data_IF_163058341869
#
_entry.id   IF_163058341869
#
_cell.length_a   1.000
_cell.length_b   1.000
_cell.length_c   1.000
_cell.angle_alpha   90.00
_cell.angle_beta   90.00
_cell.angle_gamma   90.00
#
_symmetry.space_group_name_H-M   'P 1'
#
loop_
_entity.id
_entity.type
_entity.pdbx_description
1 polymer ?
#
# COMPACT_ATOMS: atom_id res chain seq x y z
N UNK A 1 -20.58 20.40 -4.36
CA UNK A 1 -19.35 20.29 -5.63
C UNK A 1 -19.25 21.01 -6.81
N UNK A 2 -18.38 21.49 -7.21
CA UNK A 2 -18.76 22.63 -8.37
C UNK A 2 -18.53 21.37 -9.68
N UNK A 3 -19.24 21.65 -10.93
CA UNK A 3 -19.47 21.18 -11.94
C UNK A 3 -18.08 20.75 -12.25
N UNK A 4 -17.03 21.28 -11.95
CA UNK A 4 -15.62 21.43 -12.79
C UNK A 4 -14.41 20.18 -11.27
N UNK A 5 -15.16 19.30 -10.21
CA UNK A 5 -14.28 18.45 -9.83
C UNK A 5 -13.95 17.72 -10.75
N UNK A 6 -12.36 17.57 -10.63
CA UNK A 6 -11.97 16.41 -10.77
C UNK A 6 -11.87 15.34 -9.79
N UNK A 7 -11.39 13.81 -10.37
CA UNK A 7 -11.26 12.74 -9.43
C UNK A 7 -9.64 12.49 -9.50
N UNK A 8 -8.64 12.11 -8.49
CA UNK A 8 -7.48 12.17 -8.49
C UNK A 8 -7.25 11.14 -7.57
N UNK A 9 -6.54 10.06 -8.49
CA UNK A 9 -6.08 8.97 -7.72
C UNK A 9 -4.49 9.23 -7.54
N UNK A 10 -3.92 8.99 -6.84
CA UNK A 10 -2.88 9.54 -5.90
C UNK A 10 -2.15 7.89 -5.69
N UNK A 11 -1.22 6.95 -6.33
CA UNK A 11 -0.65 5.53 -5.65
C UNK A 11 1.09 6.27 -5.36
N UNK A 12 0.93 5.49 -3.96
CA UNK A 12 2.40 5.58 -3.60
C UNK A 12 2.97 4.17 -3.07
N UNK A 13 3.76 4.30 -3.82
CA UNK A 13 5.00 3.20 -3.20
C UNK A 13 4.35 2.37 -1.92
N UNK A 14 4.61 1.23 -1.72
CA UNK A 14 4.39 0.03 -1.13
C UNK A 14 5.45 -0.47 -0.13
N UNK A 15 6.08 -0.11 1.21
CA UNK A 15 6.92 -0.47 1.43
C UNK A 15 7.26 -1.82 2.17
N UNK A 16 8.61 -2.38 2.19
CA UNK A 16 8.22 -3.94 2.59
C UNK A 16 8.16 -3.79 4.64
N UNK A 17 7.20 -4.69 4.65
CA UNK A 17 6.88 -4.63 6.47
C UNK A 17 7.48 -5.42 7.21
N UNK A 18 8.79 -5.06 6.81
CA UNK A 18 10.21 -6.07 7.48
C UNK A 18 11.31 -4.88 8.43
N UNK A 19 11.00 -3.72 8.61
CA UNK A 19 11.46 -2.69 9.31
C UNK A 19 10.71 -1.55 9.49
N UNK A 20 11.36 -0.43 10.27
CA UNK A 20 10.80 0.76 10.40
C UNK A 20 10.47 1.35 9.31
N UNK A 21 10.21 2.83 8.66
CA UNK A 21 10.48 3.53 8.16
C UNK A 21 11.61 5.18 8.63
N UNK A 22 12.55 4.95 7.65
CA UNK A 22 13.41 5.79 7.84
C UNK A 22 13.31 7.03 6.95
N UNK A 23 14.25 8.11 7.35
CA UNK A 23 13.60 9.19 7.27
C UNK A 23 13.75 9.56 5.82
N UNK A 24 14.21 8.55 4.76
CA UNK A 24 14.45 9.13 3.35
C UNK A 24 13.05 8.56 2.45
N UNK A 25 12.37 7.23 3.59
CA UNK A 25 11.06 6.90 3.06
C UNK A 25 10.43 7.93 3.26
N UNK A 26 10.20 8.75 3.95
CA UNK A 26 9.38 9.74 4.89
C UNK A 26 9.27 11.00 3.68
N UNK A 27 10.62 11.08 3.64
CA UNK A 27 11.10 12.87 2.76
C UNK A 27 10.76 12.02 1.27
N UNK A 28 11.41 11.35 0.85
CA UNK A 28 10.95 10.98 -0.68
C UNK A 28 10.06 10.21 -1.01
N UNK A 29 9.10 9.10 -0.46
CA UNK A 29 8.17 8.34 -1.00
C UNK A 29 6.66 9.19 -0.15
N UNK A 30 6.54 9.35 1.53
CA UNK A 30 5.21 9.77 1.77
C UNK A 30 4.83 11.12 1.66
N UNK A 31 5.34 12.35 2.24
CA UNK A 31 5.33 13.13 1.96
C UNK A 31 4.78 13.98 0.56
N UNK A 32 5.92 13.86 0.00
CA UNK A 32 5.04 14.03 -1.39
C UNK A 32 4.07 14.15 -1.65
N UNK A 33 3.24 13.02 -1.95
CA UNK A 33 2.24 12.46 -2.34
C UNK A 33 1.42 12.88 -1.23
N UNK A 34 1.45 13.32 -0.60
CA UNK A 34 0.24 13.55 0.96
C UNK A 34 0.26 15.22 0.64
N UNK A 35 1.24 15.82 0.32
CA UNK A 35 1.64 17.01 -0.12
C UNK A 35 0.34 17.48 -1.44
N UNK A 36 0.85 16.71 -2.36
CA UNK A 36 -0.09 16.89 -3.71
C UNK A 36 -1.32 16.34 -2.88
N UNK A 37 -2.00 15.24 -2.58
CA UNK A 37 -3.42 15.09 -2.14
C UNK A 37 -4.28 16.06 -1.53
N UNK A 38 -3.15 17.00 -0.48
CA UNK A 38 -3.53 18.53 0.57
C UNK A 38 -3.71 19.50 -0.75
N UNK A 39 -3.11 19.45 -1.35
CA UNK A 39 -2.86 20.44 -2.76
C UNK A 39 -4.38 20.04 -3.45
N UNK A 40 -4.55 18.90 -4.24
CA UNK A 40 -5.50 18.72 -5.16
C UNK A 40 -7.28 18.69 -3.77
N UNK A 41 -7.19 18.99 -2.63
CA UNK A 41 -8.29 18.63 -1.95
C UNK A 41 -8.14 20.17 -1.86
N UNK A 42 -7.45 21.27 -2.23
CA UNK A 42 -7.85 22.52 -1.67
C UNK A 42 -7.94 22.85 -3.13
N UNK A 43 -7.95 22.30 -3.90
CA UNK A 43 -8.49 23.59 -5.25
C UNK A 43 -10.15 22.44 -5.44
N UNK A 44 -10.82 21.65 -4.17
CA UNK A 44 -12.11 20.90 -4.42
C UNK A 44 -12.32 19.72 -5.23
N UNK A 45 -11.08 19.38 -5.87
CA UNK A 45 -10.43 17.55 -6.36
C UNK A 45 -11.80 16.71 -5.23
N UNK A 46 -11.50 15.39 -5.89
CA UNK A 46 -12.27 14.14 -5.18
C UNK A 46 -10.56 13.83 -5.18
N UNK A 47 -10.10 13.49 -3.93
CA UNK A 47 -9.04 12.25 -3.90
C UNK A 47 -8.88 11.42 -3.68
N UNK A 48 -7.93 10.06 -4.07
CA UNK A 48 -8.22 8.96 -3.12
C UNK A 48 -6.65 8.78 -3.32
N UNK A 49 -5.94 8.89 -2.28
CA UNK A 49 -4.52 8.48 -1.85
C UNK A 49 -4.32 6.90 -1.38
N UNK A 50 -3.54 6.31 -2.34
CA UNK A 50 -3.51 4.76 -1.44
C UNK A 50 -2.03 4.37 -1.62
N UNK A 51 -1.74 3.36 -0.44
CA UNK A 51 -0.55 2.56 -0.08
C UNK A 51 -0.45 1.43 0.80
N UNK A 52 0.10 0.97 1.22
CA UNK A 52 0.18 -0.33 2.06
C UNK A 52 1.11 -0.74 2.46
N UNK A 53 1.32 -1.93 2.88
CA UNK A 53 2.84 -2.88 3.23
C UNK A 53 3.05 -3.57 2.43
N UNK A 54 3.78 -3.99 1.50
CA UNK A 54 4.55 -5.31 0.83
C UNK A 54 4.63 -6.24 2.06
N UNK A 55 3.48 -7.36 1.78
CA UNK A 55 4.04 -8.29 3.36
C UNK A 55 4.35 -9.70 2.75
N UNK A 56 5.08 -9.37 1.48
CA UNK A 56 5.39 -10.87 0.63
C UNK A 56 6.74 -11.18 0.17
N UNK A 57 7.79 -11.70 0.46
CA UNK A 57 8.94 -11.86 -0.32
C UNK A 57 10.34 -12.16 0.77
N UNK A 58 10.84 -12.89 -0.12
CA UNK A 58 12.24 -13.09 0.97
C UNK A 58 12.72 -12.42 1.88
N UNK A 59 12.40 -10.89 1.88
CA UNK A 59 13.19 -9.64 2.95
C UNK A 59 12.62 -9.78 4.31
N UNK A 60 11.15 -10.54 4.23
CA UNK A 60 10.24 -10.71 5.23
C UNK A 60 10.90 -12.13 6.30
N UNK A 61 10.66 -13.00 5.78
CA UNK A 61 11.33 -14.20 5.50
C UNK A 61 12.52 -14.52 6.28
N UNK A 62 13.31 -13.84 5.88
CA UNK A 62 14.73 -13.64 6.58
C UNK A 62 15.11 -12.44 7.98
N UNK A 63 14.22 -11.74 8.00
CA UNK A 63 14.11 -11.30 9.55
C UNK A 63 13.17 -11.85 10.22
N UNK A 64 12.38 -12.94 9.66
CA UNK A 64 11.50 -13.92 10.61
C UNK A 64 12.46 -14.91 11.30
N UNK A 65 13.19 -15.72 10.59
CA UNK A 65 14.10 -16.45 10.91
C UNK A 65 15.08 -15.97 11.39
N UNK A 66 15.85 -14.33 11.71
CA UNK A 66 16.96 -13.70 12.49
C UNK A 66 16.30 -13.80 13.68
N UNK A 67 14.68 -13.19 14.13
CA UNK A 67 14.37 -12.66 15.15
C UNK A 67 13.65 -14.09 15.52
N UNK A 68 13.65 -14.79 15.19
CA UNK A 68 12.90 -16.73 15.41
C UNK A 68 11.31 -16.18 15.58
N UNK A 69 10.98 -15.94 15.03
CA UNK A 69 9.22 -15.57 15.19
C UNK A 69 8.80 -15.74 13.41
N UNK A 70 7.78 -15.79 13.76
CA UNK A 70 6.72 -16.39 12.37
C UNK A 70 6.83 -14.68 11.34
N UNK A 71 6.80 -15.17 9.76
CA UNK A 71 6.78 -14.23 9.09
C UNK A 71 5.79 -13.35 9.21
N UNK A 72 4.17 -14.03 9.65
CA UNK A 72 3.18 -13.06 10.19
C UNK A 72 3.26 -12.23 11.35
N UNK A 73 4.04 -12.60 12.10
CA UNK A 73 4.87 -11.91 13.65
C UNK A 73 5.61 -10.50 13.10
N UNK A 74 6.29 -10.33 11.68
CA UNK A 74 6.92 -9.84 11.40
C UNK A 74 5.97 -8.67 10.68
N UNK A 75 5.10 -9.11 9.79
CA UNK A 75 4.44 -7.87 9.06
C UNK A 75 3.47 -7.48 10.31
N UNK A 76 2.90 -7.73 10.54
CA UNK A 76 2.01 -7.31 11.81
C UNK A 76 2.57 -6.29 12.41
N UNK A 77 4.17 -6.69 12.84
CA UNK A 77 4.60 -5.71 13.75
C UNK A 77 4.75 -4.33 13.10
N UNK A 78 5.32 -4.63 11.88
CA UNK A 78 6.08 -3.76 11.24
C UNK A 78 4.78 -2.70 10.59
N UNK A 79 3.81 -3.33 10.20
CA UNK A 79 2.55 -2.46 9.56
C UNK A 79 1.85 -1.27 10.74
N UNK A 80 2.02 -2.08 11.74
CA UNK A 80 1.40 -1.09 12.91
C UNK A 80 2.30 -0.09 13.12
N UNK A 81 3.64 -0.24 13.01
CA UNK A 81 4.69 0.75 13.31
C UNK A 81 5.04 1.54 12.47
N UNK A 82 4.68 1.61 11.45
CA UNK A 82 4.35 2.07 9.64
C UNK A 82 3.49 2.89 9.39
N UNK A 83 2.34 2.41 9.68
CA UNK A 83 1.21 3.30 9.66
C UNK A 83 0.98 4.07 10.94
N UNK A 84 1.62 4.03 12.26
CA UNK A 84 1.41 4.73 13.09
C UNK A 84 2.47 5.87 12.91
N UNK A 85 3.59 5.44 12.29
CA UNK A 85 4.30 6.62 12.27
C UNK A 85 3.89 7.41 11.15
N UNK A 86 3.70 6.97 10.17
CA UNK A 86 3.18 7.92 8.98
C UNK A 86 1.56 9.26 9.58
N UNK A 87 0.69 8.40 10.23
CA UNK A 87 -0.11 8.61 11.58
C UNK A 87 0.27 9.80 12.08
N UNK A 88 1.32 9.37 12.91
CA UNK A 88 1.93 10.78 13.78
C UNK A 88 2.87 11.93 13.48
N UNK A 89 3.41 11.57 11.70
CA UNK A 89 3.85 12.94 11.00
C UNK A 89 2.18 13.75 10.42
N UNK A 90 1.23 13.31 10.80
CA UNK A 90 -0.15 13.86 10.17
C UNK A 90 0.12 13.84 8.62
N UNK A 91 0.05 12.92 7.85
CA UNK A 91 -0.19 12.22 6.52
C UNK A 91 -1.62 11.80 6.70
N UNK A 92 -2.14 12.73 5.50
CA UNK A 92 -3.63 12.97 5.32
C UNK A 92 -4.19 11.36 4.72
N UNK A 93 -4.25 10.51 5.37
CA UNK A 93 -4.58 8.92 5.15
C UNK A 93 -6.31 8.96 5.44
N UNK A 94 -7.18 10.03 5.75
CA UNK A 94 -8.52 10.12 5.92
C UNK A 94 -9.50 9.35 5.18
N UNK A 95 -10.57 8.60 6.11
CA UNK A 95 -11.03 8.34 4.98
C UNK A 95 -11.80 9.92 4.16
N UNK A 96 -12.24 9.64 2.77
CA UNK A 96 -13.29 10.26 2.22
C UNK A 96 -14.61 9.48 2.06
N UNK A 97 -15.72 10.43 1.98
CA UNK A 97 -17.15 10.40 2.34
C UNK A 97 -17.56 10.74 1.16
N UNK A 98 -18.16 9.82 0.16
CA UNK A 98 -19.10 10.69 -0.79
C UNK A 98 -20.14 11.38 -0.79
N UNK A 99 -20.88 11.50 -1.37
CA UNK A 99 -22.65 12.45 -1.50
C UNK A 99 -23.29 11.75 -0.94
N UNK A 100 -22.95 10.29 -0.79
CA UNK A 100 -24.30 9.18 -0.37
C UNK A 100 -23.46 8.69 1.13
N UNK A 101 -22.39 9.34 1.78
CA UNK A 101 -22.21 8.78 2.77
C UNK A 101 -21.17 7.69 2.89
N UNK A 102 -21.03 7.27 1.53
CA UNK A 102 -20.19 6.13 1.70
C UNK A 102 -18.78 6.72 1.90
N UNK A 103 -18.31 5.99 2.91
CA UNK A 103 -16.58 6.12 3.03
C UNK A 103 -15.72 5.20 2.41
N UNK A 104 -15.38 6.45 1.43
CA UNK A 104 -14.16 5.68 0.82
C UNK A 104 -12.67 5.34 1.25
N UNK A 105 -12.59 4.75 1.50
CA UNK A 105 -10.87 4.09 2.38
C UNK A 105 -10.99 4.93 3.39
N UNK A 106 -11.53 4.67 4.56
CA UNK A 106 -10.43 5.01 5.96
C UNK A 106 -9.33 4.43 5.30
N UNK A 107 -8.00 5.19 5.92
CA UNK A 107 -6.58 5.60 5.32
C UNK A 107 -6.53 4.33 5.06
N UNK A 108 -5.97 4.48 3.27
CA UNK A 108 -5.80 2.92 2.44
C UNK A 108 -4.30 3.11 2.49
N UNK A 109 -3.82 2.65 3.57
CA UNK A 109 -2.85 1.87 3.77
C UNK A 109 -3.17 0.83 4.46
N UNK A 110 -2.81 0.15 3.42
CA UNK A 110 -3.71 -1.37 2.97
C UNK A 110 -2.22 -2.44 3.60
N UNK A 111 -2.58 -4.16 3.52
CA UNK A 111 -1.78 -5.11 3.22
C UNK A 111 -1.95 -5.66 2.21
N UNK A 112 -0.85 -6.66 1.63
CA UNK A 112 -0.71 -7.43 0.41
C UNK A 112 -1.49 -8.48 0.99
N UNK A 113 -1.45 -8.57 2.38
CA UNK A 113 -2.06 -10.43 3.14
C UNK A 113 -3.27 -9.72 3.09
N UNK A 114 -4.30 -9.08 3.00
CA UNK A 114 -5.73 -8.79 2.87
C UNK A 114 -6.06 -9.64 1.92
N UNK A 115 -7.50 -10.41 2.42
CA UNK A 115 -8.20 -11.64 1.77
C UNK A 115 -8.89 -10.63 0.31
N UNK A 116 -8.95 -9.68 0.31
CA UNK A 116 -9.44 -9.13 -1.01
C UNK A 116 -8.81 -8.66 -1.71
N UNK A 117 -7.52 -8.51 -1.58
CA UNK A 117 -6.13 -8.51 -2.40
C UNK A 117 -5.80 -9.64 -2.75
N UNK A 118 -5.25 -10.58 -2.08
CA UNK A 118 -5.58 -11.64 -2.18
C UNK A 118 -5.78 -12.10 -3.57
N UNK A 119 -7.78 -12.28 -3.64
CA UNK A 119 -8.67 -12.67 -4.02
C UNK A 119 -8.72 -11.37 -5.97
N UNK A 120 -8.46 -10.65 -5.18
CA UNK A 120 -8.23 -9.57 -6.47
C UNK A 120 -6.95 -10.00 -7.85
N UNK A 121 -5.63 -10.37 -7.18
CA UNK A 121 -4.17 -10.90 -7.88
C UNK A 121 -4.48 -11.99 -8.09
N UNK A 122 -5.27 -13.27 -7.54
CA UNK A 122 -5.49 -14.54 -8.02
C UNK A 122 -6.25 -14.33 -9.42
N UNK A 123 -7.18 -13.29 -9.27
CA UNK A 123 -8.42 -13.47 -10.00
C UNK A 123 -7.39 -13.07 -11.49
N UNK A 124 -6.79 -12.00 -11.27
CA UNK A 124 -6.08 -11.30 -12.29
C UNK A 124 -5.00 -12.10 -13.08
N UNK A 125 -4.11 -13.12 -12.17
CA UNK A 125 -3.42 -13.84 -12.75
C UNK A 125 -4.30 -15.03 -13.54
N UNK A 126 -5.25 -15.24 -13.25
CA UNK A 126 -6.02 -16.45 -13.71
C UNK A 126 -6.16 -15.52 -14.95
N UNK A 127 -6.75 -14.56 -15.32
CA UNK A 127 -7.18 -13.42 -16.49
C UNK A 127 -5.96 -13.90 -17.36
N UNK A 128 -5.00 -12.96 -16.95
CA UNK A 128 -3.13 -13.19 -17.92
C UNK A 128 -3.01 -14.36 -18.59
N UNK A 129 -3.01 -15.62 -17.38
CA UNK A 129 -2.55 -17.24 -17.68
C UNK A 129 -3.50 -17.18 -19.13
N UNK A 130 -5.11 -17.32 -18.49
CA UNK A 130 -6.11 -17.87 -19.49
C UNK A 130 -6.07 -16.90 -21.05
N UNK A 131 -5.51 -15.81 -21.04
CA UNK A 131 -5.09 -15.07 -22.32
C UNK A 131 -3.48 -15.92 -22.85
N UNK A 132 -2.93 -16.73 -22.06
CA UNK A 132 -1.40 -16.74 -22.94
C UNK A 132 -0.54 -15.87 -22.43
N UNK A 133 -0.72 -14.97 -21.54
CA UNK A 133 0.48 -14.32 -21.41
C UNK A 133 1.94 -14.19 -20.36
N UNK A 134 1.64 -16.16 -20.12
CA UNK A 134 2.56 -16.77 -19.33
C UNK A 134 3.38 -17.94 -19.98
N UNK A 135 4.75 -17.81 -19.59
CA UNK A 135 5.38 -18.71 -20.54
C UNK A 135 6.60 -19.16 -18.97
N UNK A 136 6.07 -20.71 -18.85
CA UNK A 136 6.57 -21.52 -17.65
C UNK A 136 8.20 -21.87 -18.36
N UNK A 137 9.44 -21.06 -16.80
CA UNK A 137 10.65 -21.59 -17.58
C UNK A 137 11.49 -21.44 -16.39
N UNK A 138 12.39 -22.50 -16.83
CA UNK A 138 13.27 -23.05 -14.97
C UNK A 138 14.71 -22.24 -15.85
N UNK A 139 14.98 -21.86 -14.08
CA UNK A 139 15.95 -21.37 -14.20
C UNK A 139 17.01 -21.44 -13.34
N UNK A 140 18.06 -21.73 -13.24
CA UNK A 140 19.03 -22.06 -11.82
C UNK A 140 19.13 -21.11 -10.97
N UNK A 141 19.40 -21.43 -9.83
CA UNK A 141 19.01 -20.55 -8.81
C UNK A 141 20.32 -20.97 -7.86
N UNK A 142 21.53 -19.71 -7.04
CA UNK A 142 22.08 -20.05 -5.90
C UNK A 142 21.74 -20.33 -4.61
N UNK A 143 21.71 -20.79 -4.10
CA UNK A 143 21.03 -20.79 -2.55
C UNK A 143 22.26 -20.84 -1.80
#
# INVERSE_FOLDING_TARGET
MSEDSEHVLICVAWPYANGPLHLGHVAGCYLPPDIQARYERSLGNSVLMVSGSDEHGTPITVTAEQDGVSPQDIVDKYHMINSKALRDLGCSWEPNVDSRGIEFGGALFNRTSDEEHKLIVQENFKKLLDAGFFERKTTPQYY
#
